data_IF_267356778119
#
_entry.id   IF_267356778119
#
_cell.length_a   1.000
_cell.length_b   1.000
_cell.length_c   1.000
_cell.angle_alpha   90.00
_cell.angle_beta   90.00
_cell.angle_gamma   90.00
#
_symmetry.space_group_name_H-M   'P 1'
#
loop_
_entity.id
_entity.type
_entity.pdbx_description
1 polymer ?
#
# COMPACT_ATOMS: atom_id res chain seq x y z
N UNK A 1 -21.16 -22.11 20.68
CA UNK A 1 -20.19 -23.04 21.63
C UNK A 1 -18.94 -23.36 20.88
N UNK A 2 -18.30 -23.69 20.08
CA UNK A 2 -16.94 -24.42 19.46
C UNK A 2 -16.50 -22.70 18.81
N UNK A 3 -17.35 -22.20 18.03
CA UNK A 3 -16.95 -20.81 17.13
C UNK A 3 -16.28 -19.89 18.06
N UNK A 4 -16.69 -19.86 19.33
CA UNK A 4 -16.34 -18.69 20.53
C UNK A 4 -15.42 -18.85 21.23
N UNK A 5 -15.40 -20.31 21.41
CA UNK A 5 -13.65 -20.92 21.47
C UNK A 5 -12.68 -20.38 20.68
N UNK A 6 -13.18 -20.53 19.69
CA UNK A 6 -12.23 -21.21 18.52
C UNK A 6 -11.67 -19.61 18.24
N UNK A 7 -12.58 -18.33 18.64
CA UNK A 7 -12.34 -16.67 18.63
C UNK A 7 -11.55 -17.02 19.83
N UNK A 8 -11.77 -16.79 20.76
CA UNK A 8 -10.95 -16.62 22.09
C UNK A 8 -9.40 -17.10 22.80
N UNK A 9 -9.56 -18.52 21.64
CA UNK A 9 -8.04 -18.92 21.66
C UNK A 9 -6.96 -18.31 20.35
N UNK A 10 -8.05 -17.72 19.56
CA UNK A 10 -7.43 -16.59 18.18
C UNK A 10 -6.79 -15.59 19.07
N UNK A 11 -7.76 -14.83 19.63
CA UNK A 11 -7.25 -13.84 20.55
C UNK A 11 -7.05 -13.92 21.72
N UNK A 12 -6.82 -14.92 22.43
CA UNK A 12 -5.25 -15.63 23.45
C UNK A 12 -3.85 -15.46 22.26
N UNK A 13 -3.80 -16.24 21.04
CA UNK A 13 -2.69 -16.77 20.54
C UNK A 13 -1.89 -14.73 19.95
N UNK A 14 -3.03 -14.00 19.67
CA UNK A 14 -2.79 -12.74 19.24
C UNK A 14 -2.21 -11.81 20.36
N UNK A 15 -2.58 -12.12 21.51
CA UNK A 15 -2.49 -11.41 22.64
C UNK A 15 -0.66 -11.69 23.24
N UNK A 16 -0.14 -13.38 22.87
CA UNK A 16 0.58 -13.68 23.42
C UNK A 16 1.71 -13.17 22.49
N UNK A 17 1.63 -13.26 20.97
CA UNK A 17 2.55 -12.71 20.02
C UNK A 17 2.66 -10.83 20.34
N UNK A 18 1.42 -10.21 20.46
CA UNK A 18 1.83 -8.97 21.04
C UNK A 18 2.75 -8.72 22.52
N UNK A 19 2.58 -9.75 23.30
CA UNK A 19 3.50 -9.61 24.55
C UNK A 19 4.98 -9.75 24.08
N UNK A 20 5.18 -10.91 23.34
CA UNK A 20 6.53 -11.41 22.68
C UNK A 20 7.13 -9.92 21.77
N UNK A 21 5.96 -9.27 21.52
CA UNK A 21 6.92 -7.97 20.99
C UNK A 21 6.59 -6.43 21.48
N UNK A 22 6.00 -6.40 22.93
CA UNK A 22 5.70 -5.10 23.41
C UNK A 22 5.58 -5.47 25.02
N UNK A 23 6.26 -4.54 25.55
CA UNK A 23 6.74 -4.60 27.21
C UNK A 23 5.73 -4.36 27.84
N UNK A 24 5.07 -2.83 27.00
CA UNK A 24 4.05 -2.34 28.15
C UNK A 24 2.66 -2.06 26.97
N UNK A 25 1.46 -2.31 27.77
CA UNK A 25 0.68 -2.29 27.09
C UNK A 25 -0.89 -2.10 28.12
N UNK A 26 -1.56 -0.34 27.67
CA UNK A 26 -2.38 0.55 29.03
C UNK A 26 -3.42 0.05 27.78
N UNK A 27 -4.82 -0.76 28.58
CA UNK A 27 -5.85 -0.72 28.35
C UNK A 27 -6.93 -0.40 29.06
N UNK A 28 -7.63 0.14 28.51
CA UNK A 28 -9.05 1.19 29.40
C UNK A 28 -9.97 0.46 28.89
N UNK A 29 -11.12 0.19 29.69
CA UNK A 29 -12.40 -0.24 28.93
C UNK A 29 -13.18 0.88 29.37
N UNK A 30 -14.17 1.19 28.00
CA UNK A 30 -15.52 2.16 28.11
C UNK A 30 -16.23 1.69 28.47
N UNK A 31 -16.75 2.23 30.39
CA UNK A 31 -18.14 1.04 30.50
C UNK A 31 -19.07 2.71 30.55
N UNK A 32 -19.73 2.82 29.54
CA UNK A 32 -21.03 3.08 29.63
C UNK A 32 -22.22 2.06 29.01
N UNK A 33 -23.41 2.31 30.03
CA UNK A 33 -24.38 0.99 30.40
C UNK A 33 -24.90 0.09 28.89
N UNK A 34 -25.35 -0.75 29.14
CA UNK A 34 -25.61 -2.29 28.40
C UNK A 34 -24.66 -2.39 26.88
N UNK A 35 -23.27 -2.00 26.31
CA UNK A 35 -23.12 -2.41 25.16
C UNK A 35 -21.62 -3.40 25.73
N UNK A 36 -21.31 -4.19 24.41
CA UNK A 36 -20.19 -5.16 24.82
C UNK A 36 -18.90 -4.11 24.64
N UNK A 37 -18.23 -4.54 26.23
CA UNK A 37 -17.45 -3.50 26.61
C UNK A 37 -16.28 -3.57 25.51
N UNK A 38 -16.03 -2.50 24.70
CA UNK A 38 -14.56 -2.54 24.07
C UNK A 38 -13.42 -1.95 24.84
N UNK A 39 -12.68 -2.60 24.55
CA UNK A 39 -11.07 -2.90 25.13
C UNK A 39 -9.69 -1.93 24.53
N UNK A 40 -10.05 -0.46 24.74
CA UNK A 40 -8.97 0.55 23.92
C UNK A 40 -7.53 0.16 24.60
N UNK A 41 -7.20 -0.59 23.99
CA UNK A 41 -5.61 -0.32 24.34
C UNK A 41 -4.29 0.42 23.75
N UNK A 42 -3.07 0.85 23.86
CA UNK A 42 -2.64 1.83 23.66
C UNK A 42 -1.14 1.35 23.93
N UNK A 43 -0.12 1.16 22.96
CA UNK A 43 0.80 0.41 22.83
C UNK A 43 1.89 1.36 23.68
N UNK A 44 2.91 1.34 24.38
CA UNK A 44 3.60 2.48 25.09
C UNK A 44 4.86 1.99 25.16
N UNK A 45 5.33 0.76 24.97
CA UNK A 45 6.56 0.36 24.80
C UNK A 45 7.56 -1.03 24.13
N UNK A 46 8.14 -1.08 23.15
CA UNK A 46 8.33 -2.13 22.55
C UNK A 46 9.72 -3.00 23.40
N UNK A 47 9.64 -4.50 22.95
CA UNK A 47 10.87 -5.05 23.90
C UNK A 47 12.00 -4.88 23.08
N UNK A 48 13.13 -5.27 23.97
CA UNK A 48 15.05 -4.82 23.74
C UNK A 48 15.20 -5.18 22.41
N UNK A 49 14.80 -6.24 22.09
CA UNK A 49 15.27 -6.88 21.11
C UNK A 49 14.90 -6.48 19.56
N UNK A 50 13.80 -6.03 19.28
CA UNK A 50 13.05 -5.07 18.70
C UNK A 50 13.84 -3.86 18.34
N UNK A 51 13.90 -3.37 19.83
CA UNK A 51 14.20 -1.76 19.85
C UNK A 51 16.13 -2.06 19.23
N UNK A 52 16.93 -3.19 19.59
CA UNK A 52 18.12 -3.08 19.43
C UNK A 52 17.90 -3.71 17.91
N UNK A 53 16.93 -4.27 17.32
CA UNK A 53 16.76 -4.43 15.42
C UNK A 53 16.18 -2.92 14.81
N UNK A 54 15.69 -2.16 15.21
CA UNK A 54 15.56 -0.66 14.97
C UNK A 54 16.78 0.21 14.93
N UNK A 55 17.55 0.34 16.16
CA UNK A 55 19.01 0.93 16.08
C UNK A 55 19.48 0.31 15.65
N UNK A 56 20.14 -1.31 14.89
CA UNK A 56 20.67 -1.21 13.63
C UNK A 56 20.35 -0.99 12.43
N UNK A 57 19.36 -0.68 12.31
CA UNK A 57 18.69 -0.20 10.76
C UNK A 57 19.03 1.28 10.69
N UNK A 58 19.38 1.57 11.51
CA UNK A 58 19.96 3.32 10.87
C UNK A 58 21.72 3.26 10.58
N UNK A 59 21.20 2.78 9.41
CA UNK A 59 22.56 3.27 8.39
C UNK A 59 23.44 3.83 8.14
N UNK A 60 24.03 4.68 9.10
CA UNK A 60 24.86 5.81 9.10
C UNK A 60 23.83 7.24 9.87
N UNK A 61 23.19 6.72 10.92
CA UNK A 61 22.30 7.58 11.50
C UNK A 61 22.06 7.57 13.07
N UNK A 62 22.33 8.70 13.95
CA UNK A 62 22.16 8.40 15.28
C UNK A 62 21.26 8.11 16.40
N UNK A 63 20.37 7.26 16.52
CA UNK A 63 19.18 6.91 17.38
C UNK A 63 18.91 7.69 18.62
N UNK A 64 17.60 8.37 18.26
CA UNK A 64 16.99 9.15 18.72
C UNK A 64 16.31 8.48 19.90
N UNK A 65 16.38 8.02 21.53
CA UNK A 65 16.01 7.46 22.05
C UNK A 65 14.63 8.17 22.76
N UNK A 66 14.85 9.56 22.29
CA UNK A 66 13.42 10.38 22.71
C UNK A 66 11.93 10.38 22.31
N UNK A 67 12.44 9.64 21.01
CA UNK A 67 11.59 9.38 19.91
C UNK A 67 11.08 8.10 18.94
N UNK A 68 12.13 7.45 19.42
CA UNK A 68 12.44 5.75 18.74
C UNK A 68 12.47 6.50 17.14
N UNK A 69 13.31 7.08 16.70
CA UNK A 69 13.79 7.49 15.01
C UNK A 69 15.46 7.57 14.96
N UNK A 70 15.41 7.68 14.39
CA UNK A 70 16.76 7.28 13.50
C UNK A 70 16.71 9.12 13.37
N UNK A 71 18.04 9.85 13.88
CA UNK A 71 18.34 11.02 13.20
C UNK A 71 19.54 10.78 12.33
N UNK A 72 19.18 12.36 11.65
CA UNK A 72 20.18 12.39 10.36
C UNK A 72 21.09 13.87 11.17
N UNK A 73 22.60 13.48 11.11
CA UNK A 73 23.19 14.72 11.07
C UNK A 73 23.33 15.39 9.93
N UNK A 74 22.72 16.62 9.91
CA UNK A 74 23.34 17.29 8.75
C UNK A 74 24.30 18.03 9.43
N UNK A 75 25.40 17.98 8.54
CA UNK A 75 26.52 18.86 8.39
C UNK A 75 26.24 20.44 8.08
N UNK A 76 25.73 20.60 8.49
CA UNK A 76 25.30 22.51 7.64
C UNK A 76 26.42 22.90 7.06
N UNK A 77 26.48 23.56 5.89
CA UNK A 77 27.57 23.87 5.04
C UNK A 77 27.55 25.33 5.51
N UNK A 78 28.64 25.46 6.21
CA UNK A 78 28.91 27.44 6.09
C UNK A 78 29.27 27.53 4.77
N UNK A 79 28.87 29.36 5.01
CA UNK A 79 29.17 29.96 4.42
C UNK A 79 28.99 30.26 2.80
N UNK A 80 28.07 30.34 1.94
CA UNK A 80 27.85 31.20 1.08
C UNK A 80 27.20 33.18 0.81
N UNK A 81 28.01 34.06 1.00
CA UNK A 81 27.79 34.89 1.11
C UNK A 81 26.98 35.64 -0.33
N UNK A 82 25.88 36.45 0.00
CA UNK A 82 25.58 37.23 -1.08
C UNK A 82 24.93 36.87 -2.53
N UNK A 83 23.71 36.39 -2.12
CA UNK A 83 22.80 37.15 -3.45
C UNK A 83 21.29 36.81 -3.12
N UNK A 84 20.48 37.66 -3.11
CA UNK A 84 18.66 37.62 -3.23
C UNK A 84 18.23 36.63 -3.05
N UNK A 85 17.60 36.32 -1.99
CA UNK A 85 16.71 35.77 -1.64
C UNK A 85 15.35 35.73 -2.44
N UNK A 86 15.60 34.69 -3.60
CA UNK A 86 14.12 34.44 -3.96
C UNK A 86 13.52 33.01 -3.13
N UNK A 87 12.22 33.82 -2.66
CA UNK A 87 11.40 33.34 -1.11
C UNK A 87 11.31 31.92 -1.93
N UNK A 88 11.94 30.65 -1.39
CA UNK A 88 11.50 29.42 -1.41
C UNK A 88 10.20 29.04 -2.26
N UNK A 89 9.30 28.84 -3.23
CA UNK A 89 8.39 28.32 -3.00
C UNK A 89 7.60 27.85 -2.37
N UNK A 90 6.32 27.95 -1.56
CA UNK A 90 5.52 27.29 -0.35
C UNK A 90 6.00 25.96 -1.29
N UNK A 91 6.50 24.83 -0.31
CA UNK A 91 6.47 23.10 -0.87
C UNK A 91 4.60 23.08 -1.11
N UNK A 92 4.93 22.12 -2.39
CA UNK A 92 3.89 21.71 -3.11
C UNK A 92 3.14 20.53 -2.15
N UNK A 93 2.19 20.48 -1.92
CA UNK A 93 0.81 19.31 -1.41
C UNK A 93 0.86 17.68 -2.37
N UNK A 94 1.57 18.10 -3.66
CA UNK A 94 1.16 16.53 -4.55
C UNK A 94 2.16 17.61 -6.01
N UNK A 95 2.74 15.68 -6.56
CA UNK A 95 3.34 16.16 -7.58
C UNK A 95 2.58 17.21 -8.78
N UNK A 96 1.61 16.98 -8.61
CA UNK A 96 0.79 17.20 -9.69
C UNK A 96 0.60 18.99 -9.14
N UNK A 97 0.48 19.39 -8.05
CA UNK A 97 0.80 20.89 -8.25
C UNK A 97 1.75 21.31 -8.51
N UNK A 98 3.13 20.69 -8.29
CA UNK A 98 4.21 21.07 -8.85
C UNK A 98 4.53 21.17 -10.30
N UNK A 99 3.67 20.20 -10.87
CA UNK A 99 3.77 19.79 -12.41
C UNK A 99 3.05 21.18 -12.77
N UNK A 100 2.10 21.76 -12.27
CA UNK A 100 1.13 22.65 -12.79
C UNK A 100 1.87 23.86 -12.77
N UNK A 101 2.72 24.14 -12.09
CA UNK A 101 3.48 25.24 -11.43
C UNK A 101 4.97 25.49 -12.59
N UNK A 102 5.22 24.64 -13.23
CA UNK A 102 5.90 24.30 -14.18
C UNK A 102 7.47 24.27 -13.21
N UNK A 103 7.04 23.94 -11.79
CA UNK A 103 8.16 23.93 -10.71
C UNK A 103 9.13 22.56 -11.12
N UNK A 104 9.16 21.88 -11.83
CA UNK A 104 9.95 20.47 -11.74
C UNK A 104 11.08 19.80 -12.90
N UNK A 105 11.75 19.71 -12.78
CA UNK A 105 12.68 19.68 -14.12
C UNK A 105 13.35 18.28 -14.58
N UNK A 106 12.26 17.18 -14.07
CA UNK A 106 12.45 15.67 -14.42
C UNK A 106 12.08 14.91 -13.37
N UNK A 107 11.99 13.67 -13.61
CA UNK A 107 11.49 12.14 -13.05
C UNK A 107 12.28 11.85 -11.63
N UNK A 108 12.40 12.61 -10.42
CA UNK A 108 12.95 12.31 -9.40
C UNK A 108 12.45 12.51 -8.20
N UNK A 109 12.65 12.56 -7.18
CA UNK A 109 12.34 13.00 -5.68
C UNK A 109 12.44 14.63 -5.26
N UNK A 110 11.07 14.82 -4.75
CA UNK A 110 11.16 16.69 -4.70
C UNK A 110 10.30 16.35 -2.96
N UNK A 111 10.70 17.62 -2.46
CA UNK A 111 10.14 17.95 -0.94
C UNK A 111 8.64 18.16 -0.87
N UNK A 112 7.78 17.60 -0.69
CA UNK A 112 6.34 17.19 -0.70
C UNK A 112 5.94 17.92 0.93
N UNK A 113 4.96 18.81 1.23
CA UNK A 113 4.46 18.91 2.20
C UNK A 113 2.87 18.47 2.74
N UNK A 114 3.05 17.80 3.49
CA UNK A 114 1.84 16.54 3.70
C UNK A 114 1.93 16.55 5.20
N UNK A 115 0.59 17.16 5.85
CA UNK A 115 0.27 17.26 6.59
C UNK A 115 0.90 19.21 7.35
N UNK A 116 1.92 18.84 8.62
CA UNK A 116 3.11 19.56 9.33
C UNK A 116 4.75 19.37 8.72
N UNK A 117 4.49 18.54 7.91
CA UNK A 117 5.99 18.06 7.92
C UNK A 117 6.53 17.83 6.06
N UNK A 118 7.48 18.47 5.69
CA UNK A 118 7.93 17.81 4.62
C UNK A 118 8.52 16.73 4.81
N UNK A 119 8.38 15.97 3.21
CA UNK A 119 8.94 14.84 2.95
C UNK A 119 9.52 14.44 1.40
N UNK A 120 10.44 13.86 1.14
CA UNK A 120 10.97 13.79 -0.21
C UNK A 120 10.55 12.53 -0.93
N UNK A 121 9.77 12.82 -2.43
CA UNK A 121 8.58 12.21 -2.22
C UNK A 121 9.03 11.92 -3.87
N UNK A 122 9.12 10.47 -4.77
CA UNK A 122 9.47 10.45 -5.86
C UNK A 122 7.97 11.13 -6.67
N UNK A 123 8.62 12.21 -7.58
CA UNK A 123 7.23 12.28 -8.71
C UNK A 123 7.98 11.77 -10.02
N UNK A 124 6.77 11.61 -10.33
CA UNK A 124 7.04 10.86 -12.31
C UNK A 124 6.32 11.98 -12.77
N UNK A 125 6.98 13.03 -13.59
CA UNK A 125 6.69 14.74 -13.83
C UNK A 125 6.18 14.15 -15.85
N UNK A 126 6.71 13.54 -16.36
CA UNK A 126 6.21 12.73 -17.51
C UNK A 126 5.02 11.52 -17.65
N UNK A 127 4.90 11.38 -18.79
CA UNK A 127 3.66 10.81 -19.39
C UNK A 127 4.12 9.28 -19.23
N UNK A 128 2.77 8.76 -18.20
CA UNK A 128 2.73 7.36 -18.22
C UNK A 128 1.74 6.70 -19.24
N UNK A 129 2.71 5.87 -19.84
CA UNK A 129 1.61 5.17 -20.73
C UNK A 129 0.57 4.10 -20.07
N UNK A 130 -0.71 4.34 -20.59
CA UNK A 130 -1.77 4.06 -19.71
C UNK A 130 -2.48 4.74 -18.84
N UNK A 131 -1.71 5.61 -18.06
CA UNK A 131 -2.21 6.94 -17.58
C UNK A 131 -2.16 7.78 -17.74
N UNK A 132 -1.48 8.29 -18.76
CA UNK A 132 -1.43 9.62 -19.33
C UNK A 132 -0.51 10.75 -18.18
N UNK A 133 -0.38 11.95 -18.82
CA UNK A 133 -0.27 13.22 -17.86
C UNK A 133 1.00 13.24 -16.99
N UNK A 134 1.74 13.78 -16.67
CA UNK A 134 2.47 13.99 -15.80
C UNK A 134 2.31 14.73 -13.92
N UNK A 135 3.33 14.50 -13.48
CA UNK A 135 3.17 14.82 -11.97
C UNK A 135 2.23 13.70 -11.02
N UNK A 136 2.44 12.66 -11.36
CA UNK A 136 2.60 11.89 -10.42
C UNK A 136 3.06 11.28 -9.22
N UNK A 137 2.54 11.33 -8.17
CA UNK A 137 2.77 11.26 -6.87
C UNK A 137 3.09 10.03 -6.44
N UNK A 138 3.78 9.73 -6.07
CA UNK A 138 4.25 7.89 -5.57
C UNK A 138 3.12 7.53 -3.69
N UNK A 139 2.90 6.43 -4.05
CA UNK A 139 2.13 6.13 -2.60
C UNK A 139 2.71 4.84 -2.09
N UNK A 140 2.84 3.78 -3.15
CA UNK A 140 3.41 2.42 -2.42
C UNK A 140 4.55 1.98 -3.51
N UNK A 141 5.07 1.26 -3.23
CA UNK A 141 5.98 0.00 -4.14
C UNK A 141 5.92 -1.38 -3.22
N UNK A 142 5.61 -2.49 -3.92
CA UNK A 142 5.04 -3.81 -3.38
C UNK A 142 6.12 -4.62 -4.06
N UNK A 143 6.68 -5.52 -3.67
CA UNK A 143 7.22 -6.76 -3.41
C UNK A 143 6.06 -7.67 -3.80
N UNK A 144 5.58 -8.54 -4.69
CA UNK A 144 4.61 -9.11 -4.40
C UNK A 144 5.09 -10.66 -4.25
N UNK A 145 6.68 -11.11 -3.59
CA UNK A 145 7.21 -12.25 -3.50
C UNK A 145 6.81 -11.99 -1.77
N UNK A 146 6.72 -11.02 -1.41
CA UNK A 146 6.77 -10.58 0.41
C UNK A 146 5.58 -10.53 0.80
N UNK A 147 5.73 -10.77 2.23
CA UNK A 147 4.20 -10.98 2.69
C UNK A 147 3.53 -9.02 3.57
N UNK A 148 4.84 -7.80 3.43
CA UNK A 148 4.38 -7.13 3.61
C UNK A 148 3.25 -6.28 3.12
N UNK A 149 2.89 -6.57 2.15
CA UNK A 149 1.31 -5.68 1.07
C UNK A 149 0.43 -7.20 0.77
N UNK A 150 0.63 -8.11 1.80
CA UNK A 150 -0.53 -9.01 1.95
C UNK A 150 -2.10 -8.02 1.89
N UNK A 151 -2.78 -9.05 1.51
CA UNK A 151 -4.48 -8.58 1.72
C UNK A 151 -4.69 -8.15 3.44
N UNK A 152 -4.36 -9.23 4.33
CA UNK A 152 -4.76 -8.81 5.68
C UNK A 152 -3.47 -8.45 6.51
N UNK A 153 -2.99 -7.72 5.74
CA UNK A 153 -1.60 -6.70 6.54
C UNK A 153 -2.63 -5.25 7.21
N UNK A 154 -2.10 -5.13 8.22
CA UNK A 154 -2.10 -3.79 9.23
C UNK A 154 -1.91 -2.61 8.35
N UNK A 155 -0.63 -3.26 7.24
CA UNK A 155 0.11 -1.87 6.67
C UNK A 155 -1.20 -1.43 5.67
N UNK A 156 -2.55 -2.27 5.34
CA UNK A 156 -3.49 -0.75 5.18
C UNK A 156 -4.77 -0.26 5.45
N UNK A 157 -4.72 -0.34 6.57
CA UNK A 157 -5.72 0.52 7.75
C UNK A 157 -4.72 1.26 8.66
N UNK A 158 -3.43 1.29 8.95
CA UNK A 158 -2.80 2.10 9.62
C UNK A 158 -2.16 3.33 9.26
N UNK A 159 -1.42 4.24 9.73
CA UNK A 159 -1.17 5.35 8.98
C UNK A 159 0.73 5.12 9.28
N UNK A 160 1.32 4.24 9.61
CA UNK A 160 2.84 3.57 9.23
C UNK A 160 3.81 4.31 8.09
N UNK A 161 4.86 4.36 8.22
CA UNK A 161 5.58 4.54 6.92
C UNK A 161 6.34 3.32 7.16
N UNK A 162 6.42 2.35 5.60
CA UNK A 162 7.10 2.10 5.41
C UNK A 162 8.42 1.71 4.60
N UNK A 163 10.01 1.90 4.93
CA UNK A 163 10.95 2.04 4.25
C UNK A 163 10.88 3.73 3.51
N UNK A 164 10.51 4.58 4.15
CA UNK A 164 10.22 6.06 3.33
C UNK A 164 11.76 6.39 2.67
N UNK A 165 12.80 5.94 2.88
CA UNK A 165 13.57 6.28 1.89
C UNK A 165 13.90 5.39 0.36
N UNK A 166 13.17 4.74 0.42
CA UNK A 166 13.11 3.91 -0.82
C UNK A 166 11.76 4.82 -1.48
N UNK A 167 11.16 6.12 -0.80
CA UNK A 167 10.08 6.58 -1.64
C UNK A 167 10.50 7.80 -2.59
N UNK A 168 11.82 7.56 -2.64
CA UNK A 168 12.73 8.96 -3.10
C UNK A 168 13.53 8.33 -4.65
N UNK A 169 13.15 7.34 -5.02
CA UNK A 169 13.75 6.62 -5.98
C UNK A 169 12.25 5.78 -7.01
N UNK A 170 11.88 6.11 -7.79
CA UNK A 170 10.94 5.31 -9.12
C UNK A 170 10.68 4.02 -9.22
N UNK A 171 10.67 3.32 -10.21
CA UNK A 171 10.45 2.28 -10.32
C UNK A 171 11.47 0.92 -10.04
N UNK A 172 12.13 1.14 -9.18
CA UNK A 172 13.06 0.23 -8.21
C UNK A 172 11.89 -1.47 -7.70
N UNK A 173 13.01 -2.31 -7.47
CA UNK A 173 12.50 -3.46 -6.87
C UNK A 173 12.21 -2.81 -5.09
N UNK A 174 12.49 -1.60 -4.41
CA UNK A 174 12.29 -1.49 -3.19
C UNK A 174 11.40 -1.35 -2.39
N UNK A 175 10.73 -2.17 -2.24
CA UNK A 175 9.08 -1.98 -1.15
C UNK A 175 9.31 -0.45 0.10
N UNK A 176 8.15 0.05 0.05
CA UNK A 176 8.07 1.55 0.55
C UNK A 176 6.50 1.62 0.54
N UNK A 177 6.11 2.12 1.63
CA UNK A 177 4.68 3.24 1.79
C UNK A 177 4.83 4.49 2.71
N UNK A 178 4.26 5.45 2.29
CA UNK A 178 5.04 6.54 2.45
C UNK A 178 3.31 7.44 2.70
N UNK A 179 3.43 8.24 3.55
CA UNK A 179 2.16 9.51 4.24
C UNK A 179 1.46 9.77 3.38
N UNK A 180 1.69 10.08 1.89
CA UNK A 180 1.26 9.92 0.83
C UNK A 180 -0.44 9.18 0.64
N UNK A 181 -0.17 7.93 1.70
CA UNK A 181 -0.99 7.13 1.10
C UNK A 181 -2.34 7.68 1.84
N UNK A 182 -2.07 8.14 2.99
CA UNK A 182 -2.91 8.80 4.10
C UNK A 182 -3.62 10.37 3.85
N UNK A 183 -2.28 11.37 3.41
CA UNK A 183 -2.27 12.47 3.34
C UNK A 183 -2.51 13.46 2.05
N UNK A 184 -2.77 12.33 0.94
CA UNK A 184 -2.55 12.95 -0.67
C UNK A 184 -4.60 12.99 -0.83
N UNK A 185 -4.55 13.59 -1.62
CA UNK A 185 -6.41 14.47 -2.09
C UNK A 185 -5.92 13.85 -3.66
N UNK A 186 -6.53 12.89 -4.24
CA UNK A 186 -6.24 12.66 -5.22
C UNK A 186 -7.71 12.51 -6.56
N UNK A 187 -7.64 12.49 -7.93
CA UNK A 187 -9.05 12.37 -8.62
C UNK A 187 -8.19 11.39 -9.44
N UNK A 188 -7.11 10.81 -9.51
CA UNK A 188 -6.86 9.61 -10.24
C UNK A 188 -5.85 8.87 -9.54
N UNK A 189 -6.09 7.35 -10.00
CA UNK A 189 -4.78 6.65 -9.17
C UNK A 189 -4.36 5.36 -10.63
N UNK A 190 -2.92 5.88 -10.60
CA UNK A 190 -2.10 5.17 -11.77
C UNK A 190 -1.70 3.84 -10.90
N UNK A 191 -1.83 2.47 -11.56
CA UNK A 191 -1.32 1.25 -11.10
C UNK A 191 -0.64 0.86 -11.76
N UNK A 192 0.75 -0.05 -11.39
CA UNK A 192 1.68 -0.25 -12.56
C UNK A 192 2.08 -1.51 -12.12
N UNK A 193 2.77 -2.23 -12.81
CA UNK A 193 2.71 -3.54 -12.31
C UNK A 193 3.91 -4.23 -13.55
N UNK A 194 5.77 -4.44 -12.93
CA UNK A 194 6.90 -4.53 -13.17
C UNK A 194 6.64 -6.38 -13.34
N UNK A 195 6.85 -7.06 -14.39
CA UNK A 195 7.56 -7.94 -14.88
C UNK A 195 8.91 -8.35 -15.44
N UNK A 196 9.79 -8.97 -15.05
CA UNK A 196 10.89 -8.49 -15.55
C UNK A 196 11.18 -7.18 -16.37
N UNK A 197 11.70 -6.69 -17.44
CA UNK A 197 12.06 -5.75 -17.89
C UNK A 197 11.05 -4.54 -18.26
N UNK A 198 10.04 -5.25 -18.26
CA UNK A 198 8.69 -4.55 -18.56
C UNK A 198 7.80 -3.98 -17.64
N UNK A 199 7.01 -2.87 -17.82
CA UNK A 199 6.28 -1.91 -16.55
C UNK A 199 4.90 -1.47 -17.34
N UNK A 200 3.51 -2.08 -17.27
CA UNK A 200 2.35 -1.43 -17.71
C UNK A 200 1.81 -1.15 -16.67
N UNK A 201 0.88 0.27 -17.04
CA UNK A 201 0.54 1.26 -15.80
C UNK A 201 -0.80 0.96 -16.40
N UNK A 202 -2.41 1.08 -15.79
CA UNK A 202 -3.29 1.51 -16.05
C UNK A 202 -3.96 2.70 -15.03
N UNK A 203 -4.93 3.13 -15.36
CA UNK A 203 -5.44 4.26 -14.60
C UNK A 203 -7.29 4.46 -14.16
N UNK A 204 -6.90 4.59 -12.81
CA UNK A 204 -8.70 5.18 -12.55
C UNK A 204 -9.42 6.55 -11.91
N UNK A 205 -10.13 6.53 -12.66
CA UNK A 205 -10.43 7.97 -12.11
C UNK A 205 -11.27 7.79 -10.88
N UNK A 206 -11.03 8.52 -10.25
CA UNK A 206 -11.51 8.29 -8.32
C UNK A 206 -11.36 9.57 -7.65
N UNK A 207 -12.22 10.16 -7.20
CA UNK A 207 -11.91 11.09 -6.63
C UNK A 207 -12.32 10.60 -5.03
N UNK A 208 -10.95 10.74 -3.94
CA UNK A 208 -10.82 10.59 -3.01
C UNK A 208 -10.18 11.69 -1.76
N UNK A 209 -10.47 11.35 -0.35
CA UNK A 209 -9.15 12.39 0.09
C UNK A 209 -7.81 11.88 0.63
N UNK A 210 -7.81 10.70 0.43
CA UNK A 210 -6.63 10.01 0.48
C UNK A 210 -7.13 8.32 0.08
N UNK A 211 -5.73 7.52 -0.43
CA UNK A 211 -6.01 6.12 -0.43
C UNK A 211 -6.45 5.16 0.32
N UNK A 212 -5.97 5.78 2.26
CA UNK A 212 -6.48 5.10 3.39
C UNK A 212 -8.14 5.29 3.47
N UNK A 213 -8.17 6.48 3.19
CA UNK A 213 -10.05 6.86 3.14
C UNK A 213 -10.81 5.69 2.18
N UNK A 214 -9.90 5.30 1.31
CA UNK A 214 -10.96 4.07 0.17
C UNK A 214 -10.46 3.00 0.37
N UNK A 215 -9.55 2.06 1.29
CA UNK A 215 -9.16 1.20 1.66
C UNK A 215 -9.45 0.86 3.00
N UNK A 216 -9.64 1.65 4.29
CA UNK A 216 -8.90 1.22 5.57
C UNK A 216 -10.38 0.71 6.32
N UNK A 217 -11.21 1.12 5.96
CA UNK A 217 -12.40 0.74 6.18
C UNK A 217 -13.28 -0.75 5.93
N UNK A 218 -12.25 -1.12 5.21
CA UNK A 218 -12.70 -2.78 4.54
C UNK A 218 -14.18 -2.93 4.06
N UNK A 219 -14.63 -1.85 3.39
CA UNK A 219 -15.52 -1.78 2.64
C UNK A 219 -15.34 -1.91 0.76
N UNK A 220 -16.30 -2.90 0.16
CA UNK A 220 -15.99 -2.65 -1.10
C UNK A 220 -16.36 -1.18 -1.77
N UNK A 221 -15.46 -0.87 -2.76
CA UNK A 221 -15.78 0.16 -3.65
C UNK A 221 -15.71 -0.18 -4.96
N UNK A 222 -16.51 -0.68 -5.95
CA UNK A 222 -16.42 -0.82 -7.63
C UNK A 222 -15.68 -0.08 -8.19
N UNK A 223 -15.21 -0.26 -9.35
CA UNK A 223 -14.71 0.13 -10.45
C UNK A 223 -15.18 -0.12 -11.73
N UNK A 224 -15.38 0.15 -13.17
CA UNK A 224 -15.76 -0.29 -14.48
C UNK A 224 -14.79 0.28 -15.00
N UNK A 225 -13.39 -0.29 -15.09
CA UNK A 225 -12.06 -0.27 -16.14
C UNK A 225 -12.54 -1.54 -16.78
N UNK A 226 -13.25 -2.76 -16.16
CA UNK A 226 -13.29 -4.39 -17.32
C UNK A 226 -12.29 -4.97 -17.21
N UNK A 227 -12.16 -6.07 -17.41
CA UNK A 227 -11.41 -7.30 -17.37
C UNK A 227 -10.20 -7.03 -18.32
N UNK A 228 -10.78 -6.46 -19.56
CA UNK A 228 -9.09 -6.43 -20.32
C UNK A 228 -8.27 -5.08 -19.94
N UNK A 229 -8.72 -3.92 -19.29
CA UNK A 229 -7.77 -2.88 -18.69
C UNK A 229 -7.50 -3.69 -17.51
N UNK A 230 -7.40 -4.56 -16.65
CA UNK A 230 -6.98 -5.04 -15.80
C UNK A 230 -6.01 -6.07 -16.05
N UNK A 231 -6.11 -7.11 -17.21
CA UNK A 231 -5.31 -7.88 -18.17
C UNK A 231 -3.70 -6.85 -18.56
N UNK A 232 -4.35 -6.02 -19.51
CA UNK A 232 -3.40 -5.22 -19.93
C UNK A 232 -2.29 -4.60 -18.87
N UNK A 233 -2.22 -4.91 -17.72
CA UNK A 233 -0.86 -4.78 -17.00
C UNK A 233 -0.12 -6.35 -17.11
N UNK A 234 -0.53 -7.30 -17.37
CA UNK A 234 0.25 -8.18 -17.59
C UNK A 234 0.40 -8.59 -19.25
N UNK A 235 -0.58 -7.91 -19.79
CA UNK A 235 -0.48 -8.43 -21.54
C UNK A 235 -0.66 -9.75 -21.71
N UNK A 236 0.20 -10.81 -22.40
CA UNK A 236 0.17 -11.61 -22.86
C UNK A 236 0.45 -12.88 -21.97
N UNK A 237 0.68 -11.97 -20.22
CA UNK A 237 1.14 -12.78 -19.37
C UNK A 237 -0.29 -13.10 -18.41
N UNK A 238 -1.37 -12.40 -19.15
CA UNK A 238 -2.90 -12.37 -17.92
C UNK A 238 -3.44 -13.34 -18.37
N UNK A 239 -3.80 -14.01 -17.36
CA UNK A 239 -5.14 -15.26 -17.22
C UNK A 239 -5.81 -14.81 -16.05
N UNK A 240 -7.21 -14.35 -16.32
CA UNK A 240 -8.52 -14.39 -15.61
C UNK A 240 -9.50 -15.08 -15.69
N UNK A 241 -10.60 -15.80 -15.08
CA UNK A 241 -11.56 -16.28 -15.30
C UNK A 241 -12.71 -15.55 -15.89
N UNK A 242 -13.16 -15.86 -16.87
CA UNK A 242 -14.76 -15.13 -18.06
C UNK A 242 -15.63 -14.81 -17.29
N UNK A 243 -16.08 -15.14 -15.49
CA UNK A 243 -17.78 -14.63 -15.19
C UNK A 243 -17.19 -14.23 -13.51
N UNK A 244 -18.62 -14.12 -13.16
CA UNK A 244 -18.53 -13.48 -12.04
C UNK A 244 -17.50 -12.24 -11.41
N UNK A 245 -17.40 -11.17 -12.24
CA UNK A 245 -16.22 -10.27 -12.10
C UNK A 245 -17.06 -9.32 -11.00
N UNK A 246 -15.75 -9.50 -9.87
CA UNK A 246 -15.75 -8.04 -8.74
C UNK A 246 -14.35 -7.34 -9.31
N UNK A 247 -14.83 -5.66 -9.16
CA UNK A 247 -13.31 -5.04 -9.30
C UNK A 247 -13.20 -3.94 -8.49
N UNK A 248 -12.32 -3.40 -8.40
CA UNK A 248 -12.32 -1.91 -7.67
C UNK A 248 -11.39 -2.06 -6.05
N UNK A 249 -11.85 -1.58 -5.22
CA UNK A 249 -11.35 -1.46 -3.99
C UNK A 249 -12.10 -2.36 -2.71
N UNK A 250 -10.92 -3.10 -1.94
CA UNK A 250 -11.46 -4.16 -1.31
C UNK A 250 -12.30 -5.57 -1.97
N UNK A 251 -11.73 -5.95 -2.88
CA UNK A 251 -12.72 -6.27 -3.92
C UNK A 251 -12.82 -8.04 -3.27
N UNK A 252 -13.53 -8.84 -2.69
CA UNK A 252 -13.51 -10.16 -2.03
C UNK A 252 -14.77 -10.65 -2.56
N UNK A 253 -15.19 -12.11 -2.88
CA UNK A 253 -16.40 -12.60 -3.05
C UNK A 253 -16.67 -13.61 -1.25
N UNK A 254 -18.05 -13.62 -1.47
CA UNK A 254 -18.40 -14.62 -0.43
C UNK A 254 -17.89 -15.91 -0.09
N UNK A 255 -17.64 -16.87 0.84
CA UNK A 255 -17.20 -18.07 1.35
C UNK A 255 -15.90 -17.80 2.24
N UNK A 256 -15.77 -16.28 2.95
CA UNK A 256 -14.54 -16.49 3.74
C UNK A 256 -12.88 -16.61 3.33
N UNK A 257 -11.93 -16.46 4.39
CA UNK A 257 -10.67 -16.38 3.98
C UNK A 257 -10.10 -17.06 2.93
N UNK A 258 -10.40 -18.28 2.39
CA UNK A 258 -10.10 -18.80 1.43
C UNK A 258 -9.97 -18.61 0.02
N UNK A 259 -10.98 -17.44 -0.22
CA UNK A 259 -11.35 -17.11 -1.61
C UNK A 259 -10.54 -15.85 -2.14
N UNK A 260 -10.01 -15.54 -3.42
CA UNK A 260 -9.72 -14.79 -3.92
C UNK A 260 -9.94 -12.92 -3.54
N UNK A 261 -8.54 -12.27 -3.02
CA UNK A 261 -9.29 -11.09 -2.66
C UNK A 261 -8.10 -10.28 -2.93
N UNK A 262 -8.23 -8.61 -2.90
CA UNK A 262 -7.58 -7.56 -3.67
C UNK A 262 -7.84 -6.76 -2.94
N UNK A 263 -6.88 -5.44 -2.39
CA UNK A 263 -7.41 -4.19 -1.69
C UNK A 263 -7.37 -3.18 -2.76
N UNK A 264 -6.99 -3.69 -4.53
CA UNK A 264 -7.05 -2.99 -5.45
C UNK A 264 -7.18 -3.95 -6.66
N UNK A 265 -8.16 -4.19 -7.31
CA UNK A 265 -7.90 -5.25 -8.08
C UNK A 265 -8.90 -5.79 -8.62
N UNK A 266 -9.64 -7.09 -9.57
CA UNK A 266 -10.28 -7.44 -9.80
C UNK A 266 -10.41 -8.90 -9.63
N UNK A 267 -11.42 -9.59 -9.15
CA UNK A 267 -11.13 -10.73 -8.72
C UNK A 267 -12.31 -11.64 -9.97
N UNK A 268 -12.19 -12.73 -10.28
CA UNK A 268 -13.46 -13.80 -10.82
C UNK A 268 -12.99 -15.21 -10.65
N UNK A 269 -14.11 -15.78 -10.97
CA UNK A 269 -14.83 -16.77 -11.02
C UNK A 269 -15.13 -17.76 -12.07
N UNK A 270 -15.19 -19.02 -12.31
CA UNK A 270 -15.65 -19.75 -13.68
C UNK A 270 -17.01 -19.90 -13.33
N UNK A 271 -18.38 -19.99 -12.01
CA UNK A 271 -19.57 -20.12 -12.14
C UNK A 271 -20.32 -18.74 -12.24
N UNK A 272 -21.60 -19.01 -11.89
CA UNK A 272 -22.23 -17.62 -12.01
C UNK A 272 -22.87 -17.46 -10.77
N UNK A 273 -21.89 -18.19 -9.45
CA UNK A 273 -22.32 -18.05 -8.24
C UNK A 273 -21.04 -17.13 -7.27
N UNK A 274 -21.72 -15.81 -6.50
CA UNK A 274 -20.84 -14.73 -5.54
C UNK A 274 -19.41 -15.69 -4.83
N UNK A 275 -19.33 -17.04 -4.74
CA UNK A 275 -19.04 -17.95 -3.49
C UNK A 275 -18.22 -18.76 -3.99
N UNK A 276 -17.03 -18.40 -5.66
CA UNK A 276 -15.97 -19.69 -6.08
C UNK A 276 -15.20 -18.44 -6.82
N UNK A 277 -14.81 -17.68 -6.36
CA UNK A 277 -13.63 -16.83 -6.87
C UNK A 277 -12.21 -16.99 -6.96
N UNK A 278 -11.44 -17.53 -7.49
CA UNK A 278 -10.28 -18.39 -7.22
C UNK A 278 -9.18 -18.07 -8.46
N UNK A 279 -9.55 -16.93 -9.24
CA UNK A 279 -8.76 -15.81 -9.93
C UNK A 279 -8.52 -14.60 -9.85
N UNK A 280 -7.39 -14.04 -9.77
CA UNK A 280 -7.26 -12.36 -9.41
C UNK A 280 -5.90 -11.52 -10.43
N UNK A 281 -6.45 -10.77 -10.03
CA UNK A 281 -4.78 -9.68 -10.49
C UNK A 281 -5.43 -8.43 -9.74
N UNK A 282 -4.18 -8.31 -9.20
CA UNK A 282 -4.39 -7.16 -8.44
C UNK A 282 -2.96 -6.41 -7.25
N UNK A 283 -3.42 -5.46 -6.57
CA UNK A 283 -2.43 -4.97 -5.35
C UNK A 283 -3.23 -5.05 -4.10
N UNK A 284 -1.93 -5.70 -3.50
CA UNK A 284 -2.88 -6.47 -1.71
C UNK A 284 -4.16 -7.74 -1.97
N UNK A 285 -2.78 -9.03 -2.47
CA UNK A 285 -3.94 -9.87 -3.04
C UNK A 285 -3.62 -10.97 -1.43
N UNK A 286 -4.75 -11.75 -1.90
CA UNK A 286 -5.00 -12.45 -1.15
C UNK A 286 -6.18 -13.95 -0.94
N UNK A 287 -6.08 -14.88 -0.47
CA UNK A 287 -6.84 -16.06 -0.77
C UNK A 287 -5.95 -17.30 -1.29
N UNK A 288 -6.54 -18.26 -1.40
CA UNK A 288 -6.41 -19.84 -1.70
C UNK A 288 -5.65 -20.26 -2.90
N UNK A 289 -4.35 -20.77 -2.91
CA UNK A 289 -3.82 -20.72 -3.92
C UNK A 289 -2.95 -19.47 -4.23
N UNK A 290 -1.53 -19.76 -3.25
CA UNK A 290 -0.20 -18.28 -3.72
C UNK A 290 -0.71 -17.20 -2.81
N UNK A 291 -1.37 -17.80 -1.62
CA UNK A 291 -1.68 -17.12 -0.02
C UNK A 291 -0.72 -15.78 0.07
N UNK A 292 0.89 -16.02 -0.87
CA UNK A 292 1.65 -15.28 -0.33
C UNK A 292 2.66 -14.21 -1.08
N UNK A 293 1.25 -14.18 -2.45
CA UNK A 293 1.35 -13.24 -3.39
C UNK A 293 0.83 -11.71 -2.53
N UNK A 294 1.44 -11.03 -2.49
CA UNK A 294 0.50 -9.91 -2.28
C UNK A 294 0.24 -8.53 -3.82
N UNK A 295 0.99 -9.10 -4.27
CA UNK A 295 0.18 -8.62 -5.91
C UNK A 295 0.23 -9.12 -6.96
N UNK A 296 0.00 -9.19 -8.48
CA UNK A 296 0.59 -10.00 -9.47
C UNK A 296 -0.87 -10.18 -10.09
N UNK A 297 -0.67 -11.53 -10.67
CA UNK A 297 -1.89 -12.40 -11.07
C UNK A 297 -2.01 -13.82 -10.47
N UNK A 298 -3.09 -14.37 -10.17
CA UNK A 298 -3.02 -15.77 -9.64
C UNK A 298 -4.30 -16.56 -10.85
N UNK A 299 -3.98 -17.29 -11.21
CA UNK A 299 -5.05 -18.08 -11.76
C UNK A 299 -4.44 -19.66 -11.87
N UNK A 300 -5.03 -20.79 -11.31
CA UNK A 300 -4.12 -21.94 -10.86
C UNK A 300 -5.51 -23.02 -11.14
N UNK A 301 -5.08 -23.91 -12.01
CA UNK A 301 -6.55 -25.23 -11.81
C UNK A 301 -8.02 -24.90 -12.36
N UNK A 302 -8.35 -25.07 -12.21
CA UNK A 302 -9.94 -25.27 -12.38
C UNK A 302 -10.33 -23.26 -13.20
N UNK A 303 -9.08 -22.51 -12.47
CA UNK A 303 -9.28 -21.07 -12.17
C UNK A 303 -8.28 -20.57 -13.69
N UNK A 304 -7.90 -21.72 -14.62
CA UNK A 304 -6.74 -21.11 -15.45
C UNK A 304 -7.69 -21.40 -16.36
N UNK A 305 -8.49 -20.20 -17.07
CA UNK A 305 -9.33 -20.22 -18.29
C UNK A 305 -8.37 -19.03 -19.04
N UNK A 306 -8.70 -18.25 -20.33
CA UNK A 306 -7.92 -18.10 -21.27
C UNK A 306 -6.32 -18.77 -21.40
N UNK A 307 -5.32 -17.96 -21.35
CA UNK A 307 -3.66 -18.77 -21.49
C UNK A 307 -3.46 -19.56 -20.58
N UNK A 308 -4.47 -20.13 -19.38
CA UNK A 308 -3.71 -21.07 -18.90
C UNK A 308 -3.33 -20.60 -17.53
N UNK A 309 -2.84 -21.82 -16.61
CA UNK A 309 -2.15 -21.48 -15.29
C UNK A 309 -0.80 -20.28 -15.11
N UNK A 310 -1.36 -19.53 -14.61
CA UNK A 310 -0.71 -18.16 -14.04
C UNK A 310 -0.37 -17.93 -12.77
N UNK A 311 0.78 -18.31 -12.30
CA UNK A 311 1.13 -17.21 -10.79
C UNK A 311 2.40 -16.71 -10.86
N UNK A 312 2.22 -15.22 -10.99
CA UNK A 312 3.07 -14.46 -11.67
C UNK A 312 3.28 -12.96 -10.58
N UNK A 313 4.43 -13.11 -9.80
CA UNK A 313 4.57 -12.40 -8.97
C UNK A 313 5.50 -10.94 -9.66
N UNK A 314 4.87 -9.83 -9.33
CA UNK A 314 5.35 -8.43 -9.88
C UNK A 314 6.32 -7.58 -8.88
N UNK A 315 6.61 -6.24 -9.61
CA UNK A 315 6.56 -5.50 -8.33
C UNK A 315 5.79 -4.49 -8.64
N UNK A 316 4.61 -4.04 -7.96
CA UNK A 316 3.81 -3.07 -7.63
C UNK A 316 3.86 -2.10 -7.38
N UNK A 317 3.33 -0.91 -8.08
CA UNK A 317 3.33 0.30 -7.89
C UNK A 317 1.95 1.43 -8.08
N UNK A 318 1.68 2.11 -6.95
CA UNK A 318 0.49 2.86 -7.03
C UNK A 318 0.86 4.51 -7.02
N UNK A 319 0.26 4.94 -8.08
CA UNK A 319 0.71 6.47 -7.66
C UNK A 319 -0.58 7.53 -8.29
N UNK A 320 -0.73 8.52 -7.45
CA UNK A 320 -1.74 9.25 -7.63
C UNK A 320 -1.71 11.04 -8.21
N UNK A 321 -2.87 11.04 -8.14
CA UNK A 321 -2.36 12.71 -9.43
C UNK A 321 -3.98 13.52 -8.44
#
# INVERSE_FOLDING_TARGET
MNEVKAALDGTKRDLANLKETVTTVKCASDRTSNELAVLNCTMTKLNKANLSNLRMSCQNETWNAGHDECKHESRSATNFSGKSSKETPPAAKSCKELYNRNGSDGNKEYPLKLGKRIHPVYCHMTALNGCGGGGWTLVMKMDCSKNTFHYNQLIWSNKLKYNPFSGKTGFDRRETMLPTYWETEFTRICLGMKNGKEINFIAINITASSLFSLIADGKYHPTSLGRDKWKSLLRSNASLQSNCTREGFNAFCAGGAFKSRARIGIIASQENHRHSCDSRIGFGTGGHRGHSNACGIMALGKSAEDDGHKNIKTMGFILVQ
#
